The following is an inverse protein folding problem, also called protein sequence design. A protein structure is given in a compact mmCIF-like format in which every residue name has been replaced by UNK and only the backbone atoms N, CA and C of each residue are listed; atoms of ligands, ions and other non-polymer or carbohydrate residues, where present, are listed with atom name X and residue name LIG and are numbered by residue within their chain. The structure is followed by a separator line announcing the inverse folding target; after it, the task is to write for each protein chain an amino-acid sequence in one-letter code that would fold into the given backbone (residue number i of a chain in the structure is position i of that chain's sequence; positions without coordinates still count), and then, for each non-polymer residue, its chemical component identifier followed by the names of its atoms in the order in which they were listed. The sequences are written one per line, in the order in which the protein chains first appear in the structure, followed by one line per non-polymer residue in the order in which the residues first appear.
data_IF_748863700111
#
_entry.id   IF_748863700111
#
_cell.length_a   1.000
_cell.length_b   1.000
_cell.length_c   1.000
_cell.angle_alpha   90.00
_cell.angle_beta   90.00
_cell.angle_gamma   90.00
#
_symmetry.space_group_name_H-M   'P 1'
#
loop_
_entity.id
_entity.type
_entity.pdbx_description
1 polymer ?
#
# COMPACT_ATOMS: atom_id res chain seq x y z
N UNK A 1 14.99 -12.29 25.31
CA UNK A 1 13.70 -12.09 25.37
C UNK A 1 13.12 -12.08 24.05
N UNK A 2 11.85 -12.39 23.83
CA UNK A 2 11.49 -12.73 22.53
C UNK A 2 10.35 -11.91 21.64
N UNK A 3 11.04 -11.81 20.51
CA UNK A 3 10.31 -9.99 20.01
C UNK A 3 9.22 -10.96 19.48
N UNK A 4 7.65 -9.99 19.32
CA UNK A 4 6.64 -10.30 19.09
C UNK A 4 5.61 -10.37 20.01
N UNK A 5 6.55 -10.47 21.57
CA UNK A 5 5.73 -10.77 22.73
C UNK A 5 4.29 -9.94 22.98
N UNK A 6 4.77 -8.42 22.62
CA UNK A 6 3.83 -7.31 23.14
C UNK A 6 3.97 -6.62 21.70
N UNK A 7 3.03 -6.45 21.08
CA UNK A 7 2.78 -5.90 19.55
C UNK A 7 1.99 -4.64 19.62
N UNK A 8 2.16 -3.48 19.34
CA UNK A 8 1.13 -2.58 18.85
C UNK A 8 0.88 -2.35 17.55
N UNK A 9 -0.46 -2.17 17.28
CA UNK A 9 -0.79 -1.88 15.96
C UNK A 9 -1.26 -0.35 16.13
N UNK A 10 -0.85 -0.01 14.83
CA UNK A 10 -1.20 1.84 14.65
C UNK A 10 -1.70 1.55 13.66
N UNK A 11 -3.34 1.90 14.04
CA UNK A 11 -4.43 2.23 12.92
C UNK A 11 -5.81 1.43 13.32
N UNK A 12 -6.52 1.48 13.29
CA UNK A 12 -8.12 1.07 13.57
C UNK A 12 -8.68 0.84 12.37
N UNK A 13 -8.33 0.76 11.05
CA UNK A 13 -9.15 0.30 9.94
C UNK A 13 -9.09 -1.01 9.92
N UNK A 14 -9.73 -1.95 8.62
CA UNK A 14 -9.83 -3.64 8.92
C UNK A 14 -8.60 -4.29 8.79
N UNK A 15 -7.70 -3.78 8.44
CA UNK A 15 -6.36 -4.43 8.60
C UNK A 15 -5.74 -4.84 9.99
N UNK A 16 -6.07 -3.99 10.71
CA UNK A 16 -5.46 -3.60 12.08
C UNK A 16 -6.51 -4.88 12.59
N UNK A 17 -7.17 -4.48 12.49
CA UNK A 17 -8.42 -5.92 13.15
C UNK A 17 -7.72 -7.31 12.63
N UNK A 18 -7.61 -7.38 11.30
CA UNK A 18 -7.03 -8.93 10.71
C UNK A 18 -5.48 -9.24 11.78
N UNK A 19 -5.14 -7.83 11.61
CA UNK A 19 -3.66 -8.61 12.25
C UNK A 19 -3.70 -8.47 13.66
N UNK A 20 -4.54 -8.14 13.98
CA UNK A 20 -4.52 -8.70 16.02
C UNK A 20 -5.11 -9.51 15.68
N UNK A 21 -6.03 -10.45 15.29
CA UNK A 21 -6.55 -11.78 15.29
C UNK A 21 -5.28 -13.11 14.88
N UNK A 22 -4.62 -12.63 13.74
CA UNK A 22 -3.43 -12.95 13.37
C UNK A 22 -2.52 -13.23 14.37
N UNK A 23 -2.22 -12.27 15.30
CA UNK A 23 -1.12 -12.45 15.99
C UNK A 23 -1.30 -13.01 17.08
N UNK A 24 -2.73 -12.47 17.88
CA UNK A 24 -3.09 -13.16 18.99
C UNK A 24 -3.19 -14.97 18.72
N UNK A 25 -3.97 -15.81 17.50
CA UNK A 25 -3.51 -17.14 17.12
C UNK A 25 -2.83 -17.81 16.64
N UNK A 26 -1.50 -16.95 15.76
CA UNK A 26 -0.51 -17.81 15.38
C UNK A 26 0.92 -17.38 16.33
N UNK A 27 0.95 -16.35 17.24
CA UNK A 27 2.00 -16.10 18.19
C UNK A 27 1.65 -15.98 19.40
N UNK A 28 0.55 -15.96 20.14
CA UNK A 28 -0.10 -15.63 21.21
C UNK A 28 0.28 -14.23 22.19
N UNK A 29 0.31 -12.90 21.20
CA UNK A 29 1.09 -11.82 21.39
C UNK A 29 0.11 -11.56 22.46
N UNK A 30 0.74 -10.45 23.27
CA UNK A 30 -0.35 -9.13 24.11
C UNK A 30 -0.53 -8.35 22.90
N UNK A 31 -1.89 -7.82 22.52
CA UNK A 31 -2.01 -7.18 21.55
C UNK A 31 -2.42 -5.63 21.47
N UNK A 32 -2.04 -4.96 21.67
CA UNK A 32 -2.46 -3.23 21.56
C UNK A 32 -2.80 -2.97 20.12
N UNK A 33 -3.93 -2.14 20.04
CA UNK A 33 -4.24 -1.06 19.06
C UNK A 33 -4.50 0.26 19.67
N UNK A 34 -3.72 1.18 18.88
CA UNK A 34 -3.59 2.84 18.97
C UNK A 34 -4.13 3.26 17.50
N UNK A 35 -4.91 4.38 17.67
CA UNK A 35 -5.36 5.31 16.49
C UNK A 35 -5.85 6.45 16.73
N UNK A 36 -6.20 7.69 15.38
CA UNK A 36 -6.09 8.79 15.87
C UNK A 36 -7.67 9.00 16.39
N UNK A 37 -7.68 10.14 16.65
CA UNK A 37 -8.91 10.55 16.95
C UNK A 37 -10.15 11.07 15.79
N UNK A 38 -10.73 10.80 14.91
CA UNK A 38 -11.55 10.99 14.21
C UNK A 38 -12.59 10.01 13.73
N UNK A 39 -13.68 10.84 13.66
CA UNK A 39 -15.20 9.79 13.34
C UNK A 39 -15.20 8.66 12.82
N UNK A 40 -14.06 8.61 12.07
CA UNK A 40 -14.29 6.56 11.40
C UNK A 40 -13.53 6.64 12.88
N UNK A 41 -12.72 6.34 13.50
CA UNK A 41 -12.09 5.86 14.25
C UNK A 41 -12.59 6.08 15.89
N UNK A 42 -13.31 6.54 15.89
CA UNK A 42 -14.57 6.69 17.11
C UNK A 42 -15.09 5.93 16.98
N UNK A 43 -15.75 5.05 16.28
CA UNK A 43 -16.90 4.80 16.08
C UNK A 43 -16.02 2.88 16.43
N UNK A 44 -14.71 2.76 15.96
CA UNK A 44 -14.46 1.57 15.93
C UNK A 44 -13.72 1.54 17.83
N UNK A 45 -13.61 2.73 18.05
CA UNK A 45 -13.49 2.31 19.61
C UNK A 45 -14.33 2.07 20.14
N UNK A 46 -15.91 2.79 19.79
CA UNK A 46 -16.78 2.26 20.60
C UNK A 46 -17.32 1.01 20.69
N UNK A 47 -17.42 0.78 19.20
CA UNK A 47 -17.69 -0.61 18.69
C UNK A 47 -16.70 -2.01 20.13
N UNK A 48 -15.18 -1.32 19.63
CA UNK A 48 -14.65 -2.37 20.31
C UNK A 48 -15.28 -2.25 22.17
N UNK A 49 -15.14 -1.33 22.53
CA UNK A 49 -15.18 -1.04 23.88
C UNK A 49 -16.50 -1.86 24.56
N UNK A 50 -17.81 -1.18 23.73
CA UNK A 50 -18.97 -2.06 23.89
C UNK A 50 -19.17 -3.40 23.82
N UNK A 51 -18.13 -4.22 23.20
CA UNK A 51 -17.68 -5.74 22.85
C UNK A 51 -16.91 -5.80 24.19
N UNK A 52 -16.30 -5.74 24.63
CA UNK A 52 -15.40 -5.68 25.70
C UNK A 52 -13.82 -5.96 25.16
N UNK A 53 -13.65 -5.32 24.22
CA UNK A 53 -12.39 -5.20 24.02
C UNK A 53 -12.72 -6.70 22.53
N UNK A 54 -13.62 -7.39 22.60
CA UNK A 54 -13.31 -8.43 21.06
C UNK A 54 -13.68 -7.75 19.87
N UNK A 55 -12.67 -8.31 19.30
CA UNK A 55 -12.70 -8.36 17.77
C UNK A 55 -13.41 -9.34 16.86
N UNK A 56 -13.42 -9.11 15.54
CA UNK A 56 -14.20 -10.34 14.87
C UNK A 56 -13.15 -10.18 13.39
N UNK A 57 -12.87 -11.14 12.89
CA UNK A 57 -12.50 -11.46 11.58
C UNK A 57 -13.75 -12.50 10.98
N UNK A 58 -14.37 -12.56 9.68
CA UNK A 58 -15.12 -13.45 8.98
C UNK A 58 -14.23 -13.28 7.66
N UNK A 59 -15.34 -14.28 7.09
CA UNK A 59 -14.53 -14.73 5.73
C UNK A 59 -15.22 -14.90 4.18
N UNK A 60 -15.26 -14.18 2.91
CA UNK A 60 -16.05 -14.58 2.33
C UNK A 60 -16.34 -16.06 1.63
N UNK A 61 -15.00 -16.85 1.18
CA UNK A 61 -14.18 -17.64 0.77
C UNK A 61 -13.88 -18.66 1.38
N UNK A 62 -14.90 -19.65 1.67
CA UNK A 62 -13.60 -20.98 2.71
C UNK A 62 -12.37 -21.49 2.32
N UNK A 63 -11.40 -21.20 1.35
CA UNK A 63 -10.57 -21.45 1.28
C UNK A 63 -9.70 -19.97 1.90
N UNK A 64 -10.44 -19.36 2.75
CA UNK A 64 -9.20 -18.39 3.60
C UNK A 64 -9.42 -19.17 4.99
N UNK A 65 -10.08 -19.65 5.56
CA UNK A 65 -10.27 -20.39 7.13
C UNK A 65 -9.96 -20.12 7.81
N UNK A 66 -7.92 -20.20 7.74
CA UNK A 66 -7.23 -19.93 8.43
C UNK A 66 -6.75 -17.88 9.06
N UNK A 67 -7.77 -17.65 7.91
CA UNK A 67 -7.77 -15.49 8.12
C UNK A 67 -8.88 -15.46 9.17
N UNK A 68 -10.10 -17.00 9.37
CA UNK A 68 -11.41 -16.59 10.39
C UNK A 68 -10.65 -16.42 11.90
N UNK A 69 -11.31 -15.75 12.94
CA UNK A 69 -11.35 -15.89 14.30
C UNK A 69 -12.01 -15.22 15.21
N UNK A 70 -11.77 -14.95 16.38
CA UNK A 70 -11.89 -13.81 17.35
C UNK A 70 -11.10 -13.91 18.39
N UNK A 71 -10.35 -12.73 18.79
CA UNK A 71 -9.72 -12.10 19.65
C UNK A 71 -10.11 -11.33 20.95
N UNK A 72 -9.66 -11.23 22.05
CA UNK A 72 -9.83 -9.94 22.78
C UNK A 72 -8.15 -9.33 22.30
N UNK A 73 -8.57 -7.69 22.59
CA UNK A 73 -7.16 -6.48 22.17
C UNK A 73 -7.15 -6.38 24.06
N UNK A 74 -5.96 -6.34 24.07
CA UNK A 74 -5.58 -6.30 25.47
C UNK A 74 -5.55 -4.72 25.98
N UNK A 75 -4.94 -4.10 25.05
CA UNK A 75 -5.25 -2.55 25.37
C UNK A 75 -5.69 -1.77 23.80
N UNK A 76 -6.57 -0.71 23.90
CA UNK A 76 -6.88 0.18 22.86
C UNK A 76 -6.22 1.39 23.19
N UNK A 77 -5.75 2.22 22.65
CA UNK A 77 -5.08 3.86 22.63
C UNK A 77 -5.90 4.80 21.90
N UNK A 78 -6.97 5.52 22.54
CA UNK A 78 -7.63 6.67 21.45
C UNK A 78 -6.24 7.51 21.52
N UNK A 79 -5.71 8.32 20.68
CA UNK A 79 -4.65 8.93 20.69
C UNK A 79 -3.53 8.36 20.45
N UNK A 80 -2.20 8.75 19.48
CA UNK A 80 -1.00 8.10 19.92
C UNK A 80 -0.16 8.61 21.22
N UNK A 81 -0.27 9.81 21.47
CA UNK A 81 0.10 10.77 22.56
C UNK A 81 -0.27 9.83 24.00
N UNK A 82 -1.76 8.66 23.96
CA UNK A 82 -1.99 8.29 25.09
C UNK A 82 -1.40 7.10 25.18
N UNK A 83 -0.49 6.25 24.10
CA UNK A 83 0.34 5.22 24.33
C UNK A 83 1.19 4.92 25.43
N UNK A 84 0.70 3.89 26.52
CA UNK A 84 1.64 3.75 27.59
C UNK A 84 1.79 2.50 27.79
N UNK A 85 2.62 1.61 28.51
CA UNK A 85 2.86 0.41 29.15
C UNK A 85 4.23 -0.34 27.78
N UNK A 86 5.13 -1.17 27.98
CA UNK A 86 6.05 -1.73 27.02
C UNK A 86 5.61 -2.88 25.86
N UNK A 87 6.21 -2.30 24.67
CA UNK A 87 5.80 -3.01 23.52
C UNK A 87 6.90 -3.68 22.82
N UNK A 88 7.42 -4.34 22.84
CA UNK A 88 8.56 -5.22 21.92
C UNK A 88 8.48 -4.63 19.99
N UNK A 89 7.39 -4.73 19.61
CA UNK A 89 7.39 -4.62 18.82
C UNK A 89 5.97 -3.22 18.10
N UNK A 90 6.36 -3.06 17.04
CA UNK A 90 5.26 -2.07 16.69
C UNK A 90 4.95 -2.13 15.07
N UNK A 91 3.45 -2.04 14.59
CA UNK A 91 3.13 -2.48 13.50
C UNK A 91 2.37 -1.74 12.77
N UNK A 92 2.63 -0.77 11.91
CA UNK A 92 1.88 0.42 10.93
C UNK A 92 1.35 -0.25 9.66
N UNK A 93 0.14 0.31 10.54
CA UNK A 93 -1.22 -0.51 9.81
C UNK A 93 -1.87 0.47 9.24
N UNK A 94 -1.54 1.85 9.25
CA UNK A 94 -2.16 3.20 8.61
C UNK A 94 -1.60 3.11 6.76
N UNK A 95 -1.98 4.40 6.47
CA UNK A 95 -1.04 4.68 5.10
C UNK A 95 0.28 5.09 5.03
N UNK A 96 0.92 4.50 3.70
CA UNK A 96 2.32 5.14 4.29
C UNK A 96 2.59 6.45 4.49
N UNK A 97 1.99 7.46 3.43
CA UNK A 97 1.94 9.17 4.08
C UNK A 97 1.90 9.54 5.45
N UNK A 98 1.13 8.49 6.14
CA UNK A 98 1.02 9.08 7.37
C UNK A 98 2.04 8.43 8.70
N UNK A 99 3.11 7.26 7.58
CA UNK A 99 3.62 7.22 8.77
C UNK A 99 4.96 8.59 9.75
N UNK A 100 5.09 9.11 9.29
CA UNK A 100 6.14 9.94 10.27
C UNK A 100 5.27 10.66 10.92
N UNK A 101 4.04 11.49 10.27
CA UNK A 101 3.12 11.88 11.30
C UNK A 101 2.89 11.24 12.58
N UNK A 102 2.64 9.78 12.37
CA UNK A 102 2.53 9.05 12.99
C UNK A 102 3.37 8.82 14.12
N UNK A 103 4.56 8.40 13.53
CA UNK A 103 5.50 8.20 14.88
C UNK A 103 6.17 8.77 15.41
N UNK A 104 5.48 10.34 15.30
CA UNK A 104 5.94 11.95 15.54
C UNK A 104 5.56 12.37 16.86
N UNK A 105 4.01 11.31 16.76
CA UNK A 105 2.91 11.63 18.41
C UNK A 105 3.34 10.63 19.10
N UNK A 106 4.31 9.48 19.34
CA UNK A 106 4.54 8.71 19.86
C UNK A 106 5.50 9.18 21.05
N UNK A 107 5.65 8.83 22.41
CA UNK A 107 6.38 9.58 23.28
C UNK A 107 7.86 8.93 23.01
N UNK A 108 8.81 9.71 22.93
CA UNK A 108 10.45 9.13 22.19
C UNK A 108 10.72 8.15 23.65
N UNK A 109 10.55 8.45 24.34
CA UNK A 109 10.81 7.10 25.63
C UNK A 109 10.00 6.03 25.65
N UNK A 110 9.37 6.02 25.14
CA UNK A 110 8.44 4.57 24.48
C UNK A 110 9.25 4.03 23.14
N UNK A 111 9.81 4.92 22.77
CA UNK A 111 10.61 4.62 21.06
C UNK A 111 11.60 3.66 21.54
N UNK A 112 12.39 4.52 22.84
CA UNK A 112 13.75 4.10 22.87
C UNK A 112 13.93 2.46 23.44
N UNK A 113 12.67 1.99 23.68
CA UNK A 113 12.46 0.12 24.29
C UNK A 113 12.11 -0.57 22.89
N UNK A 114 11.51 -0.39 21.74
CA UNK A 114 11.40 -0.83 20.99
C UNK A 114 12.22 -1.73 19.85
N UNK A 115 11.87 -2.99 19.69
CA UNK A 115 13.10 -3.50 19.33
C UNK A 115 12.80 -3.97 17.46
N UNK A 116 11.57 -3.73 17.24
CA UNK A 116 10.84 -3.88 16.17
C UNK A 116 10.21 -3.03 15.18
N UNK A 117 10.00 -2.85 14.38
CA UNK A 117 9.07 -2.13 13.23
C UNK A 117 8.79 -2.14 12.46
N UNK A 118 7.05 -2.60 11.92
CA UNK A 118 6.58 -3.74 11.05
C UNK A 118 5.98 -3.11 10.22
N UNK A 119 6.19 -2.39 8.74
CA UNK A 119 5.71 -1.83 7.68
C UNK A 119 4.64 -2.48 6.86
N UNK A 120 2.94 -2.66 6.65
CA UNK A 120 2.53 -3.83 6.74
C UNK A 120 2.31 -2.91 5.02
N UNK A 121 1.87 -1.95 4.81
CA UNK A 121 1.57 -1.16 3.00
C UNK A 121 2.39 -0.18 3.03
N UNK A 122 3.96 0.05 2.89
CA UNK A 122 4.78 1.18 3.01
C UNK A 122 4.41 1.47 1.06
N UNK A 123 5.38 2.41 0.81
CA UNK A 123 5.48 2.86 -0.58
C UNK A 123 7.05 2.53 -0.41
N UNK A 124 7.74 3.01 -1.79
CA UNK A 124 9.22 2.57 -1.97
C UNK A 124 9.71 3.53 -1.17
N UNK A 125 10.30 3.76 -0.09
CA UNK A 125 11.98 4.47 0.57
C UNK A 125 11.16 4.77 1.99
N UNK A 126 10.07 4.05 1.97
CA UNK A 126 9.40 4.51 3.53
C UNK A 126 10.10 3.55 5.02
N UNK A 127 10.86 2.78 4.84
CA UNK A 127 12.05 1.98 5.43
C UNK A 127 12.65 3.10 5.89
N UNK A 128 13.74 3.46 4.44
CA UNK A 128 14.73 4.71 5.26
C UNK A 128 13.85 5.90 5.46
N UNK A 129 12.87 5.94 5.10
CA UNK A 129 11.74 7.25 6.48
C UNK A 129 12.14 7.13 7.85
N UNK A 130 11.22 5.87 8.11
CA UNK A 130 11.34 5.75 9.17
C UNK A 130 13.09 5.12 10.33
N UNK A 131 13.63 4.56 9.51
CA UNK A 131 15.19 4.24 9.75
C UNK A 131 15.59 5.67 10.23
N UNK A 132 15.80 6.49 9.11
CA UNK A 132 16.09 7.79 9.44
C UNK A 132 15.54 8.75 10.95
N UNK A 133 14.29 8.33 11.19
CA UNK A 133 13.67 9.08 12.19
C UNK A 133 14.12 8.30 13.29
N UNK A 134 14.24 6.97 13.13
CA UNK A 134 14.64 5.78 14.42
C UNK A 134 16.03 6.40 14.92
N UNK A 135 17.51 6.47 13.82
CA UNK A 135 18.41 6.61 14.46
C UNK A 135 19.05 7.50 15.29
N UNK A 136 18.24 8.78 15.56
CA UNK A 136 18.17 9.50 16.61
C UNK A 136 17.47 9.30 17.85
N UNK A 137 16.79 7.98 17.93
CA UNK A 137 16.23 7.82 19.23
C UNK A 137 16.42 6.33 19.52
N UNK A 138 16.74 5.36 18.62
CA UNK A 138 17.02 3.94 18.92
C UNK A 138 17.46 3.10 17.58
N UNK A 139 18.71 3.88 16.88
CA UNK A 139 19.81 3.03 15.95
C UNK A 139 19.18 1.46 15.80
N UNK A 140 19.21 0.72 16.83
CA UNK A 140 18.98 -0.48 16.75
C UNK A 140 17.79 -1.44 16.66
N UNK A 141 16.86 -0.70 16.45
CA UNK A 141 15.55 -0.84 15.89
C UNK A 141 15.37 -1.49 14.83
N UNK A 142 15.08 -2.54 14.80
CA UNK A 142 14.96 -3.54 13.34
C UNK A 142 13.62 -2.80 12.75
N UNK A 143 13.96 -2.51 10.95
CA UNK A 143 12.70 -1.95 10.65
C UNK A 143 12.44 -3.32 9.26
N UNK A 144 11.23 -3.82 9.39
CA UNK A 144 10.67 -4.94 7.92
C UNK A 144 9.83 -4.45 7.11
N UNK A 145 10.35 -4.32 6.22
CA UNK A 145 9.08 -3.61 5.28
C UNK A 145 8.15 -4.79 4.51
N UNK A 146 6.78 -5.12 4.84
CA UNK A 146 6.21 -5.93 3.71
C UNK A 146 5.65 -5.31 2.58
N UNK A 147 5.90 -5.81 1.09
CA UNK A 147 5.64 -5.66 -0.02
C UNK A 147 3.80 -4.42 -0.06
N UNK A 148 3.23 -5.35 0.50
CA UNK A 148 1.75 -5.23 0.84
C UNK A 148 0.89 -5.47 1.93
N UNK A 149 0.06 -5.08 2.01
CA UNK A 149 -1.43 -6.23 2.86
C UNK A 149 -1.51 -7.09 1.83
N UNK A 150 -1.36 -8.35 3.04
CA UNK A 150 -1.53 -9.99 2.28
C UNK A 150 -3.10 -9.62 1.79
N UNK A 151 -4.39 -8.99 2.18
CA UNK A 151 -5.80 -9.84 2.23
C UNK A 151 -6.28 -8.65 1.68
N UNK A 152 -7.55 -8.46 1.03
CA UNK A 152 -8.92 -7.37 0.79
C UNK A 152 -9.73 -7.76 2.29
N UNK A 153 -9.67 -6.68 2.98
CA UNK A 153 -10.20 -6.84 4.22
C UNK A 153 -10.86 -5.61 4.36
N UNK A 154 -12.09 -5.78 4.86
CA UNK A 154 -13.08 -4.24 4.60
C UNK A 154 -14.45 -4.52 6.07
N UNK A 155 -15.01 -3.92 6.33
CA UNK A 155 -15.83 -3.58 7.27
C UNK A 155 -17.24 -4.45 6.24
N UNK A 156 -18.08 -4.71 7.70
CA UNK A 156 -19.40 -5.58 6.90
C UNK A 156 -20.22 -4.52 6.58
N UNK A 157 -20.89 -4.43 6.07
CA UNK A 157 -21.45 -3.41 5.00
C UNK A 157 -20.82 -1.79 5.01
N UNK A 158 -19.56 -1.62 5.02
CA UNK A 158 -19.24 -0.59 4.74
C UNK A 158 -18.70 0.03 6.17
N UNK A 159 -19.67 0.29 6.78
CA UNK A 159 -19.64 0.74 8.38
C UNK A 159 -18.55 0.73 9.10
N UNK A 160 -17.23 1.55 9.53
CA UNK A 160 -16.43 1.24 10.54
C UNK A 160 -17.25 0.23 12.01
N UNK A 161 -16.63 -0.79 12.48
CA UNK A 161 -16.60 -1.27 13.49
C UNK A 161 -15.63 -2.27 14.22
N UNK A 162 -15.85 -3.40 15.17
CA UNK A 162 -15.00 -4.27 15.41
C UNK A 162 -15.17 -5.56 14.79
N UNK A 163 -15.51 -6.07 13.84
CA UNK A 163 -16.02 -6.93 12.92
C UNK A 163 -15.53 -6.71 11.57
N UNK A 164 -14.82 -7.46 10.67
CA UNK A 164 -14.43 -7.35 9.90
C UNK A 164 -14.91 -8.52 8.89
N UNK A 165 -14.70 -8.25 7.84
CA UNK A 165 -14.54 -9.42 6.57
C UNK A 165 -13.35 -9.11 5.51
N UNK A 166 -12.76 -10.47 5.39
CA UNK A 166 -11.53 -10.71 4.76
C UNK A 166 -12.19 -11.54 3.26
N UNK A 167 -12.07 -10.72 2.16
CA UNK A 167 -12.81 -10.95 0.88
C UNK A 167 -12.05 -11.81 0.28
N UNK A 168 -10.58 -11.87 0.15
CA UNK A 168 -9.84 -12.50 -0.76
C UNK A 168 -8.36 -12.01 -0.32
N UNK A 169 -7.28 -13.24 -0.29
CA UNK A 169 -5.54 -13.31 0.37
C UNK A 169 -5.20 -13.81 -0.86
N UNK A 170 -3.98 -12.65 -0.54
CA UNK A 170 -2.86 -12.76 -1.86
C UNK A 170 -1.78 -14.29 -1.12
N UNK A 171 -1.41 -14.98 -2.51
CA UNK A 171 -0.82 -16.19 -2.30
C UNK A 171 0.28 -16.10 -2.04
N UNK A 172 0.93 -15.06 -2.78
CA UNK A 172 2.62 -14.54 -2.53
C UNK A 172 2.47 -13.11 -2.19
N UNK A 173 3.44 -12.49 -0.37
CA UNK A 173 4.06 -11.38 -0.65
C UNK A 173 5.48 -11.31 -0.59
N UNK A 174 6.58 -10.22 -0.53
CA UNK A 174 7.86 -9.76 -0.38
C UNK A 174 8.08 -9.41 0.77
N UNK A 175 8.66 -9.90 1.71
CA UNK A 175 9.22 -8.94 2.84
C UNK A 175 10.91 -9.01 3.25
N UNK A 176 11.24 -7.95 3.86
CA UNK A 176 12.70 -7.27 3.98
C UNK A 176 12.99 -6.67 5.11
N UNK A 177 14.27 -7.12 6.03
CA UNK A 177 14.78 -6.25 7.04
C UNK A 177 15.42 -5.44 6.52
N UNK A 178 16.05 -4.39 7.48
CA UNK A 178 17.29 -4.11 7.88
C UNK A 178 18.41 -4.20 8.24
N UNK A 179 17.91 -6.04 9.17
CA UNK A 179 19.05 -6.95 8.95
C UNK A 179 18.91 -8.08 8.05
N UNK A 180 19.60 -8.57 8.07
CA UNK A 180 19.98 -9.43 6.84
C UNK A 180 20.55 -10.52 7.35
N UNK A 181 20.73 -12.08 7.30
CA UNK A 181 19.48 -12.49 8.02
C UNK A 181 18.61 -12.14 9.29
N UNK A 182 17.55 -12.03 9.06
CA UNK A 182 16.39 -11.53 10.54
C UNK A 182 15.88 -12.82 11.49
N UNK A 183 16.14 -12.59 12.38
CA UNK A 183 15.05 -14.00 13.45
C UNK A 183 13.75 -13.27 13.42
N UNK A 184 13.50 -12.29 13.60
CA UNK A 184 12.07 -11.95 13.10
C UNK A 184 11.14 -12.02 11.97
N UNK A 185 12.08 -12.00 10.81
CA UNK A 185 11.95 -12.36 9.53
C UNK A 185 11.28 -14.01 9.67
N UNK A 186 12.28 -14.64 10.63
CA UNK A 186 12.06 -16.05 10.24
C UNK A 186 10.73 -16.43 10.95
N UNK A 187 10.26 -16.09 11.92
CA UNK A 187 9.34 -15.69 12.36
C UNK A 187 7.73 -15.35 12.08
N UNK A 188 8.01 -14.59 11.54
CA UNK A 188 6.88 -13.44 10.27
C UNK A 188 6.34 -15.09 9.02
N UNK A 189 7.62 -15.83 8.44
CA UNK A 189 7.42 -16.63 7.65
C UNK A 189 7.05 -17.85 8.29
N UNK A 190 7.11 -18.13 9.31
CA UNK A 190 6.41 -19.19 9.99
C UNK A 190 4.83 -19.03 10.43
N UNK A 191 4.54 -17.63 10.76
CA UNK A 191 3.57 -17.23 10.77
C UNK A 191 2.60 -17.36 9.56
N UNK A 192 3.00 -16.85 8.75
CA UNK A 192 2.29 -16.45 7.19
C UNK A 192 2.47 -17.83 6.32
N UNK A 193 3.57 -18.69 6.91
CA UNK A 193 3.01 -20.04 6.48
C UNK A 193 1.76 -20.75 6.67
N UNK A 194 1.00 -20.63 7.88
CA UNK A 194 0.16 -21.30 8.82
C UNK A 194 -0.83 -20.50 8.18
N UNK A 195 -0.88 -19.35 7.60
CA UNK A 195 -1.73 -18.82 7.11
C UNK A 195 -1.93 -18.90 5.46
N UNK A 196 -1.15 -19.79 5.06
CA UNK A 196 -0.95 -20.47 3.39
C UNK A 196 -0.70 -19.34 2.73
N UNK A 197 0.08 -18.28 3.00
CA UNK A 197 0.93 -17.14 2.50
C UNK A 197 2.33 -17.56 2.20
N UNK A 198 2.71 -17.55 0.83
CA UNK A 198 4.07 -17.39 0.43
C UNK A 198 4.74 -15.98 0.54
N UNK A 199 5.73 -16.43 1.68
CA UNK A 199 6.71 -15.24 1.93
C UNK A 199 7.89 -15.01 1.19
N UNK A 200 8.24 -14.17 0.09
CA UNK A 200 9.43 -14.34 -0.68
C UNK A 200 10.12 -13.16 0.23
N UNK A 201 11.84 -13.71 1.08
CA UNK A 201 12.38 -13.39 1.99
C UNK A 201 13.22 -12.14 0.57
N UNK A 202 13.16 -11.23 1.18
CA UNK A 202 14.10 -9.99 -0.22
C UNK A 202 15.35 -9.65 0.73
N UNK A 203 16.91 -9.12 0.29
CA UNK A 203 17.66 -8.78 0.85
C UNK A 203 17.69 -7.51 1.64
N UNK A 204 16.80 -6.56 1.16
CA UNK A 204 16.84 -5.48 2.27
C UNK A 204 14.85 -5.18 1.93
N UNK A 205 14.63 -4.13 3.30
CA UNK A 205 12.95 -3.78 3.31
C UNK A 205 12.44 -3.01 1.71
N UNK A 206 13.99 -2.14 1.73
CA UNK A 206 13.46 -1.05 0.05
C UNK A 206 13.34 -2.46 -0.94
N UNK A 207 14.13 -3.22 -1.06
CA UNK A 207 14.07 -4.25 -1.99
C UNK A 207 12.38 -4.71 -2.19
N UNK A 208 12.25 -5.32 -0.75
CA UNK A 208 10.75 -5.52 -0.73
C UNK A 208 9.43 -4.65 -1.31
N UNK A 209 9.93 -3.44 -0.66
CA UNK A 209 8.80 -2.44 -1.42
C UNK A 209 8.59 -2.02 -2.37
N UNK A 210 9.48 -2.57 -3.49
CA UNK A 210 9.22 -2.52 -4.92
C UNK A 210 8.87 -3.55 -5.46
N UNK A 211 7.83 -4.54 -4.65
CA UNK A 211 7.74 -5.53 -5.25
C UNK A 211 5.87 -5.11 -4.67
N UNK A 212 5.48 -3.70 -4.86
CA UNK A 212 4.36 -3.69 -5.42
C UNK A 212 3.61 -3.14 -6.30
N UNK A 213 2.73 -3.65 -6.77
CA UNK A 213 1.56 -3.47 -7.97
C UNK A 213 1.15 -1.86 -8.22
N UNK A 214 0.90 -1.15 -7.00
CA UNK A 214 0.90 0.06 -7.02
C UNK A 214 1.83 1.25 -7.17
N UNK A 215 2.90 0.98 -6.79
CA UNK A 215 3.58 1.48 -7.85
C UNK A 215 3.69 1.67 -9.19
N UNK A 216 3.64 0.90 -9.99
CA UNK A 216 3.48 0.83 -11.34
C UNK A 216 1.70 1.16 -12.06
N UNK A 217 1.20 0.74 -11.44
CA UNK A 217 -0.27 0.66 -12.41
C UNK A 217 -1.02 2.02 -11.78
N UNK A 218 -0.92 2.22 -10.97
CA UNK A 218 -1.61 3.36 -10.40
C UNK A 218 -2.01 4.97 -10.68
N UNK A 219 -0.65 5.66 -11.21
CA UNK A 219 -0.76 6.75 -11.13
C UNK A 219 -1.16 6.91 -12.83
N UNK A 220 -0.79 6.16 -13.52
CA UNK A 220 -1.23 5.86 -15.12
C UNK A 220 -1.98 6.02 -15.15
N UNK A 221 -3.45 4.95 -13.51
CA UNK A 221 -4.81 4.47 -14.05
C UNK A 221 -5.47 6.00 -13.06
N UNK A 222 -4.79 6.98 -12.57
CA UNK A 222 -5.98 7.66 -11.66
C UNK A 222 -4.60 9.13 -11.78
N UNK A 223 -4.12 9.17 -12.66
CA UNK A 223 -3.22 10.62 -12.98
C UNK A 223 -3.18 11.20 -14.41
N UNK A 224 -4.11 10.80 -14.88
CA UNK A 224 -4.34 10.84 -16.25
C UNK A 224 -5.97 12.02 -16.40
N UNK A 225 -6.48 12.95 -17.40
CA UNK A 225 -7.21 13.99 -17.44
C UNK A 225 -8.66 12.71 -17.59
N UNK A 226 -8.94 11.86 -17.82
CA UNK A 226 -10.36 11.18 -17.44
C UNK A 226 -10.18 10.42 -16.44
N UNK A 227 -9.84 10.22 -15.44
CA UNK A 227 -9.70 9.65 -14.13
C UNK A 227 -9.79 10.57 -12.88
N UNK A 228 -8.91 11.91 -13.33
CA UNK A 228 -9.34 12.75 -12.78
C UNK A 228 -10.87 13.97 -12.91
N UNK A 229 -10.89 13.82 -14.07
CA UNK A 229 -12.58 14.22 -14.42
C UNK A 229 -13.82 13.60 -13.82
N UNK A 230 -13.39 11.91 -13.79
CA UNK A 230 -14.23 11.22 -13.27
C UNK A 230 -14.41 10.97 -10.79
N UNK A 231 -12.71 11.46 -10.62
CA UNK A 231 -13.06 11.70 -9.28
C UNK A 231 -13.16 12.61 -8.90
N UNK A 232 -12.95 13.90 -9.34
CA UNK A 232 -13.48 15.41 -8.74
C UNK A 232 -15.33 15.81 -9.66
N UNK A 233 -15.73 14.53 -10.30
CA UNK A 233 -16.97 14.74 -10.18
C UNK A 233 -17.55 15.64 -11.66
N UNK A 234 -16.97 15.35 -12.63
CA UNK A 234 -16.96 16.12 -13.96
C UNK A 234 -17.88 15.65 -15.07
N UNK A 235 -18.22 13.86 -14.31
CA UNK A 235 -19.24 13.42 -15.53
C UNK A 235 -20.09 12.54 -15.26
N UNK A 236 -21.12 12.84 -15.64
CA UNK A 236 -22.56 12.13 -15.69
C UNK A 236 -22.86 10.78 -15.42
N UNK A 237 -21.98 9.68 -15.66
CA UNK A 237 -22.33 8.49 -16.18
C UNK A 237 -20.94 8.16 -14.90
N UNK A 238 -21.16 7.06 -14.48
CA UNK A 238 -20.50 6.36 -13.60
C UNK A 238 -19.43 5.59 -14.82
N UNK A 239 -18.62 6.37 -14.12
CA UNK A 239 -17.24 5.59 -14.57
C UNK A 239 -16.23 4.08 -13.56
N UNK A 240 -14.98 3.66 -14.41
CA UNK A 240 -14.97 2.24 -14.10
C UNK A 240 -13.19 2.62 -14.04
N UNK A 241 -12.59 2.01 -13.08
CA UNK A 241 -10.89 2.44 -12.74
C UNK A 241 -10.28 1.47 -14.53
N UNK A 242 -10.77 0.30 -14.30
CA UNK A 242 -10.02 -0.87 -15.04
C UNK A 242 -10.67 -1.35 -16.40
N UNK A 243 -11.98 -0.32 -17.25
CA UNK A 243 -12.54 -0.91 -17.86
C UNK A 243 -11.94 0.27 -18.96
N UNK A 244 -12.28 0.24 -20.27
CA UNK A 244 -11.42 0.03 -21.82
C UNK A 244 -12.59 1.86 -21.75
N UNK A 245 -11.90 2.39 -22.47
CA UNK A 245 -12.41 4.41 -22.92
C UNK A 245 -13.72 3.80 -23.77
N UNK A 246 -15.17 4.14 -23.59
CA UNK A 246 -15.27 5.54 -22.69
C UNK A 246 -15.63 4.96 -21.57
N UNK A 247 -15.81 3.72 -21.06
CA UNK A 247 -16.78 3.37 -19.55
C UNK A 247 -14.79 3.34 -18.38
N UNK A 248 -14.03 3.35 -18.82
CA UNK A 248 -12.45 3.97 -18.24
C UNK A 248 -11.53 3.92 -18.97
N UNK A 249 -10.59 4.68 -18.12
CA UNK A 249 -8.97 5.56 -19.04
C UNK A 249 -8.23 4.49 -19.30
N UNK A 250 -8.52 3.05 -19.78
CA UNK A 250 -7.67 1.63 -20.37
C UNK A 250 -7.75 2.30 -22.19
N UNK A 251 -6.63 2.86 -21.99
CA UNK A 251 -6.27 2.86 -23.68
C UNK A 251 -5.05 2.90 -24.12
N UNK A 252 -4.55 2.76 -24.87
CA UNK A 252 -2.98 2.79 -25.87
C UNK A 252 -2.16 3.82 -25.38
N UNK A 253 -2.69 4.77 -24.97
CA UNK A 253 -1.80 6.11 -24.16
C UNK A 253 -1.45 5.84 -23.18
N UNK A 254 -2.68 5.56 -22.39
CA UNK A 254 -2.43 5.31 -21.12
C UNK A 254 -0.98 3.78 -20.45
N UNK A 255 -1.05 2.72 -21.64
CA UNK A 255 -0.49 1.68 -21.57
C UNK A 255 0.49 2.18 -21.75
N UNK A 256 0.95 3.33 -22.93
CA UNK A 256 2.05 4.10 -23.33
C UNK A 256 2.85 4.17 -22.02
N UNK A 257 2.09 5.30 -21.46
CA UNK A 257 2.43 6.00 -19.87
C UNK A 257 2.93 4.66 -18.71
N UNK A 258 2.03 3.76 -18.83
CA UNK A 258 2.37 2.89 -17.51
C UNK A 258 3.34 2.48 -17.97
N UNK A 259 4.11 1.76 -19.42
CA UNK A 259 5.25 1.13 -19.70
C UNK A 259 6.43 2.16 -19.28
N UNK A 260 6.17 3.34 -20.14
CA UNK A 260 7.35 4.34 -19.47
C UNK A 260 7.83 4.84 -18.07
N UNK A 261 6.97 5.03 -17.43
CA UNK A 261 7.04 5.17 -15.97
C UNK A 261 7.36 3.71 -15.48
N UNK A 262 6.98 2.81 -15.78
CA UNK A 262 8.03 1.52 -15.25
C UNK A 262 9.22 1.55 -15.51
N UNK A 263 9.82 1.80 -16.91
CA UNK A 263 11.11 1.53 -17.21
C UNK A 263 11.97 3.26 -16.89
N UNK A 264 11.37 4.11 -16.22
CA UNK A 264 11.55 5.27 -14.91
C UNK A 264 11.99 4.34 -13.51
N UNK A 265 11.08 3.80 -13.15
CA UNK A 265 11.45 3.45 -11.89
C UNK A 265 12.48 2.19 -12.02
N UNK A 266 12.65 1.50 -13.05
CA UNK A 266 13.78 0.02 -13.33
C UNK A 266 15.15 1.00 -13.45
N UNK A 267 15.12 2.23 -14.05
CA UNK A 267 16.45 2.92 -13.72
C UNK A 267 17.22 3.48 -12.67
N UNK A 268 16.15 3.97 -11.91
CA UNK A 268 16.25 4.41 -10.38
C UNK A 268 16.25 3.21 -9.69
N UNK A 269 15.75 1.42 -9.67
CA UNK A 269 15.99 0.67 -9.10
C UNK A 269 17.85 0.40 -9.54
N UNK A 270 17.93 0.57 -10.65
CA UNK A 270 19.27 -0.11 -11.15
C UNK A 270 20.85 0.92 -10.63
N UNK A 271 20.43 1.84 -10.17
CA UNK A 271 20.97 3.43 -9.64
C UNK A 271 21.16 2.45 -7.81
N UNK A 272 20.48 2.30 -7.42
CA UNK A 272 20.50 1.46 -6.17
C UNK A 272 20.43 0.05 -6.15
N UNK A 273 21.03 -0.26 -6.97
CA UNK A 273 21.76 -1.65 -7.31
C UNK A 273 20.50 -3.03 -6.59
N UNK A 274 19.08 -2.40 -7.06
CA UNK A 274 18.08 -3.40 -6.75
C UNK A 274 17.71 -4.43 -8.12
N UNK A 275 17.41 -5.04 -7.68
CA UNK A 275 16.64 -6.47 -8.84
C UNK A 275 16.28 -5.68 -9.53
N UNK A 276 15.96 -5.51 -10.41
CA UNK A 276 14.80 -5.30 -11.96
C UNK A 276 13.83 -6.27 -11.73
N UNK A 277 12.50 -5.70 -11.81
CA UNK A 277 11.20 -6.40 -11.71
C UNK A 277 10.30 -6.41 -13.09
N UNK A 278 10.28 -8.02 -13.42
CA UNK A 278 9.42 -8.01 -14.81
C UNK A 278 8.11 -7.90 -14.25
N UNK A 279 7.07 -6.53 -15.23
CA UNK A 279 6.26 -5.93 -14.56
C UNK A 279 5.03 -6.94 -14.84
N UNK A 280 5.12 -7.80 -16.18
CA UNK A 280 3.93 -8.39 -16.81
C UNK A 280 3.69 -10.06 -15.96
N UNK A 281 5.30 -10.43 -15.62
CA UNK A 281 5.24 -11.60 -14.85
C UNK A 281 4.64 -11.23 -13.61
N UNK A 282 5.00 -9.93 -13.00
CA UNK A 282 4.48 -9.61 -12.07
C UNK A 282 2.81 -9.38 -11.84
N UNK A 283 2.35 -8.73 -12.79
CA UNK A 283 0.83 -8.91 -12.77
C UNK A 283 0.01 -9.85 -13.19
N UNK A 284 0.80 -10.72 -13.62
CA UNK A 284 0.27 -12.34 -13.68
C UNK A 284 0.32 -13.24 -12.83
N UNK A 285 1.38 -13.72 -12.58
CA UNK A 285 1.76 -14.89 -11.50
C UNK A 285 1.66 -14.23 -10.21
N UNK A 286 1.95 -12.99 -9.63
CA UNK A 286 2.03 -12.86 -8.03
C UNK A 286 1.04 -11.70 -7.62
N UNK A 287 -0.20 -11.46 -8.91
CA UNK A 287 -1.66 -10.37 -8.65
C UNK A 287 -2.34 -11.44 -9.00
N UNK A 288 -2.77 -11.25 -10.66
CA UNK A 288 -4.19 -11.75 -11.40
C UNK A 288 -3.64 -12.22 -12.12
N UNK A 289 -3.98 -13.80 -12.24
CA UNK A 289 -3.55 -14.76 -13.36
C UNK A 289 -4.78 -14.49 -14.53
N UNK A 290 -3.71 -14.57 -15.70
CA UNK A 290 -4.65 -14.94 -17.08
C UNK A 290 -4.76 -15.99 -17.61
N UNK A 291 -5.90 -16.46 -18.56
CA UNK A 291 -5.56 -17.71 -19.32
C UNK A 291 -4.56 -17.60 -20.39
N UNK A 292 -3.58 -19.03 -20.22
CA UNK A 292 -2.37 -18.75 -20.93
C UNK A 292 -2.99 -18.40 -22.63
N UNK A 293 -3.80 -18.98 -23.05
CA UNK A 293 -4.43 -18.60 -24.75
C UNK A 293 -4.15 -17.23 -24.62
N UNK A 294 -4.19 -15.73 -23.45
CA UNK A 294 -4.38 -14.58 -23.85
C UNK A 294 -3.10 -14.29 -24.22
N UNK A 295 -1.71 -14.87 -23.10
CA UNK A 295 -0.59 -14.44 -22.69
C UNK A 295 0.17 -15.76 -22.84
N UNK A 296 1.35 -16.05 -23.49
CA UNK A 296 1.60 -17.05 -23.37
C UNK A 296 3.19 -16.87 -22.30
N UNK A 297 3.77 -18.31 -21.69
CA UNK A 297 4.58 -18.34 -20.91
C UNK A 297 5.47 -17.39 -21.46
N UNK A 298 6.35 -17.67 -22.67
CA UNK A 298 6.79 -17.06 -23.39
C UNK A 298 7.09 -15.62 -23.40
N UNK A 299 5.84 -15.33 -23.86
CA UNK A 299 5.70 -13.58 -23.26
C UNK A 299 6.00 -12.90 -22.27
N UNK A 300 5.40 -13.37 -21.20
CA UNK A 300 5.50 -13.17 -19.25
C UNK A 300 7.01 -13.39 -19.29
N UNK A 301 7.61 -14.18 -19.22
CA UNK A 301 9.34 -14.53 -18.92
C UNK A 301 10.19 -13.99 -19.97
N UNK A 302 10.09 -13.30 -21.04
CA UNK A 302 10.52 -12.63 -22.09
C UNK A 302 10.36 -11.04 -21.78
N UNK A 303 9.07 -10.79 -21.05
CA UNK A 303 8.39 -9.24 -21.53
C UNK A 303 9.72 -8.20 -21.15
N UNK A 304 10.51 -8.31 -20.31
CA UNK A 304 11.86 -7.40 -20.00
C UNK A 304 12.51 -6.96 -21.84
N UNK A 305 12.71 -7.70 -22.37
CA UNK A 305 13.93 -8.26 -23.77
C UNK A 305 12.72 -7.98 -24.92
N UNK A 306 11.37 -8.03 -24.43
CA UNK A 306 10.83 -7.42 -26.02
C UNK A 306 10.36 -5.90 -26.28
N UNK A 307 10.82 -5.96 -27.85
CA UNK A 307 10.75 -4.14 -28.03
C UNK A 307 9.28 -3.31 -27.60
N UNK A 308 9.26 -2.19 -27.46
CA UNK A 308 8.27 -0.81 -26.61
C UNK A 308 7.41 -1.53 -27.33
N UNK A 309 6.58 -1.75 -28.23
CA UNK A 309 5.29 -1.80 -28.92
C UNK A 309 4.95 -2.96 -28.66
N UNK A 310 5.96 -3.80 -28.43
CA UNK A 310 4.89 -5.22 -28.07
C UNK A 310 5.26 -5.35 -26.74
N UNK A 311 5.73 -5.23 -25.94
CA UNK A 311 5.51 -4.56 -24.16
C UNK A 311 4.38 -3.80 -24.04
N UNK A 312 4.05 -3.14 -25.20
CA UNK A 312 2.21 -1.99 -24.70
C UNK A 312 1.29 -2.88 -25.13
N UNK A 313 1.26 -3.86 -26.06
CA UNK A 313 0.76 -4.60 -26.68
C UNK A 313 0.16 -5.92 -25.64
N UNK A 314 1.26 -6.09 -25.23
CA UNK A 314 0.75 -7.52 -23.74
C UNK A 314 0.55 -6.76 -22.88
N UNK A 315 0.64 -5.80 -22.16
CA UNK A 315 0.19 -4.88 -21.39
C UNK A 315 -1.58 -4.59 -21.43
N UNK A 316 -1.52 -4.26 -23.04
CA UNK A 316 -3.37 -3.74 -23.32
C UNK A 316 -3.91 -5.22 -23.31
N UNK A 317 -3.46 -6.35 -23.67
CA UNK A 317 -4.04 -7.74 -23.32
C UNK A 317 -4.24 -8.06 -22.32
N UNK A 318 -3.19 -7.41 -20.96
CA UNK A 318 -3.37 -8.41 -19.45
C UNK A 318 -4.42 -7.49 -19.62
N UNK A 319 -4.58 -6.48 -19.88
CA UNK A 319 -6.13 -5.50 -18.86
C UNK A 319 -7.31 -6.11 -19.58
N UNK A 320 -7.35 -5.90 -21.25
CA UNK A 320 -8.47 -6.38 -21.57
C UNK A 320 -9.18 -8.33 -20.78
N UNK A 321 -7.79 -8.46 -20.99
CA UNK A 321 -8.33 -10.15 -20.38
C UNK A 321 -8.75 -9.91 -18.96
N UNK A 322 -8.43 -9.36 -18.46
CA UNK A 322 -9.49 -9.14 -16.97
C UNK A 322 -10.65 -8.00 -17.04
N UNK A 323 -10.76 -7.77 -18.23
CA UNK A 323 -12.43 -6.84 -17.71
C UNK A 323 -13.57 -7.93 -16.98
N UNK A 324 -13.34 -9.05 -17.08
CA UNK A 324 -14.10 -10.20 -16.51
C UNK A 324 -13.01 -10.93 -15.80
N UNK A 325 -13.38 -11.62 -14.89
CA UNK A 325 -12.98 -12.77 -14.07
C UNK A 325 -12.81 -13.92 -15.61
N UNK A 326 -11.63 -14.07 -15.73
CA UNK A 326 -11.68 -15.58 -16.79
C UNK A 326 -11.59 -16.87 -16.03
N UNK A 327 -11.53 -17.22 -14.44
CA UNK A 327 -11.93 -18.19 -13.90
C UNK A 327 -13.24 -18.16 -13.07
N UNK A 328 -13.93 -17.24 -12.85
CA UNK A 328 -15.16 -16.90 -12.39
C UNK A 328 -16.25 -17.98 -13.14
N UNK A 329 -17.40 -19.45 -12.49
CA UNK A 329 -17.97 -20.11 -13.55
C UNK A 329 -19.12 -18.90 -13.96
N UNK A 330 -19.61 -18.95 -15.29
CA UNK A 330 -19.87 -17.89 -16.18
C UNK A 330 -21.74 -18.30 -15.67
N UNK A 331 -22.30 -17.55 -15.56
CA UNK A 331 -23.56 -17.38 -15.61
C UNK A 331 -24.31 -18.69 -16.78
N UNK A 332 -25.96 -18.74 -16.76
CA UNK A 332 -26.68 -19.25 -17.81
C UNK A 332 -26.45 -18.74 -19.09
N UNK A 333 -26.22 -17.36 -19.41
CA UNK A 333 -26.35 -16.63 -20.81
C UNK A 333 -24.52 -17.10 -21.38
N UNK A 334 -23.53 -16.97 -20.13
CA UNK A 334 -22.21 -17.36 -20.36
C UNK A 334 -21.72 -15.99 -20.18
N UNK A 335 -21.90 -15.43 -19.46
CA UNK A 335 -21.46 -14.19 -18.42
C UNK A 335 -20.61 -14.43 -17.13
N UNK A 336 -19.17 -14.00 -17.28
CA UNK A 336 -18.20 -13.89 -16.49
C UNK A 336 -18.52 -12.44 -15.50
N UNK A 337 -18.43 -12.89 -13.81
CA UNK A 337 -18.08 -12.11 -13.24
C UNK A 337 -17.20 -10.73 -13.73
N UNK A 338 -17.84 -9.57 -13.38
CA UNK A 338 -17.28 -8.34 -14.04
C UNK A 338 -16.40 -7.71 -13.07
N UNK A 339 -15.15 -8.12 -13.37
CA UNK A 339 -14.19 -8.06 -12.50
C UNK A 339 -13.51 -6.25 -13.10
N UNK A 340 -13.72 -5.53 -13.63
CA UNK A 340 -13.85 -4.55 -14.39
C UNK A 340 -14.32 -3.35 -13.38
N UNK A 341 -15.25 -3.82 -12.69
CA UNK A 341 -16.82 -2.46 -12.65
C UNK A 341 -16.42 -2.44 -11.20
N UNK A 342 -14.83 -1.91 -10.92
CA UNK A 342 -14.27 -0.56 -9.80
C UNK A 342 -14.66 0.61 -10.02
N UNK A 343 -15.69 1.63 -9.82
CA UNK A 343 -15.72 2.40 -9.84
C UNK A 343 -14.72 3.77 -9.08
N UNK A 344 -14.60 4.71 -9.66
CA UNK A 344 -14.00 5.89 -9.12
C UNK A 344 -14.56 6.11 -7.55
N UNK A 345 -13.75 6.53 -6.64
CA UNK A 345 -14.25 7.14 -5.63
C UNK A 345 -13.99 8.76 -6.01
N UNK A 346 -14.97 9.60 -5.77
CA UNK A 346 -15.29 10.81 -5.66
C UNK A 346 -14.88 11.59 -4.21
N UNK A 347 -14.46 12.52 -4.77
CA UNK A 347 -14.27 13.65 -3.88
C UNK A 347 -15.90 13.59 -2.58
N UNK A 348 -15.21 13.96 -1.37
CA UNK A 348 -16.08 13.72 -0.34
C UNK A 348 -16.06 15.23 1.02
N UNK A 349 -16.94 15.04 1.38
CA UNK A 349 -16.74 15.91 2.69
C UNK A 349 -16.39 15.14 3.72
N UNK A 350 -15.25 15.30 4.34
CA UNK A 350 -14.84 14.47 5.51
C UNK A 350 -15.47 14.78 6.98
N UNK A 351 -15.25 13.96 7.85
CA UNK A 351 -15.92 14.28 9.09
C UNK A 351 -15.95 15.58 9.67
N UNK A 352 -14.91 16.31 9.43
CA UNK A 352 -14.23 17.81 10.06
C UNK A 352 -14.92 18.80 9.12
N UNK A 353 -15.87 18.69 7.75
CA UNK A 353 -16.73 19.29 7.26
C UNK A 353 -15.87 19.99 6.10
N UNK A 354 -14.35 19.41 5.58
CA UNK A 354 -13.67 19.80 4.57
C UNK A 354 -13.86 18.72 3.73
N UNK A 355 -14.16 19.32 2.40
CA UNK A 355 -13.52 18.38 1.31
C UNK A 355 -12.73 17.68 1.28
N UNK A 356 -12.09 16.68 0.75
CA UNK A 356 -11.37 15.76 0.89
C UNK A 356 -11.12 14.71 -1.17
N UNK A 357 -9.88 14.62 -0.54
CA UNK A 357 -10.00 13.22 -1.97
C UNK A 357 -10.00 12.17 -1.82
N UNK A 358 -10.32 11.07 -2.57
CA UNK A 358 -10.10 9.98 -1.71
C UNK A 358 -8.96 9.27 -2.01
N UNK A 359 -8.38 8.27 -1.15
CA UNK A 359 -7.52 7.84 -1.35
C UNK A 359 -6.70 7.38 -2.42
N UNK A 360 -7.30 7.39 -3.44
CA UNK A 360 -6.73 6.78 -4.83
C UNK A 360 -7.33 8.41 -5.78
N UNK A 361 -6.60 9.21 -5.89
CA UNK A 361 -4.99 9.39 -6.40
C UNK A 361 -4.48 10.18 -4.69
N UNK A 362 -5.27 10.26 -3.63
CA UNK A 362 -4.03 10.95 -2.42
C UNK A 362 -3.04 10.25 -2.00
N UNK A 363 -3.08 8.63 -1.72
CA UNK A 363 -1.44 7.92 -1.99
C UNK A 363 -0.95 8.13 -2.80
N UNK A 364 -1.24 7.82 -3.91
CA UNK A 364 -0.28 7.88 -5.58
C UNK A 364 0.47 9.01 -5.64
N UNK A 365 -0.17 10.14 -5.13
CA UNK A 365 0.18 11.73 -4.95
C UNK A 365 1.20 11.37 -4.28
N UNK A 366 1.10 11.09 -2.85
CA UNK A 366 2.60 11.03 -2.22
C UNK A 366 3.67 9.76 -2.70
N UNK A 367 3.43 8.88 -3.27
CA UNK A 367 4.13 7.74 -3.53
C UNK A 367 4.79 8.28 -4.51
N UNK A 368 4.29 9.08 -5.74
CA UNK A 368 4.74 9.36 -6.97
C UNK A 368 5.98 10.49 -6.61
N UNK A 369 5.38 11.43 -5.80
CA UNK A 369 6.27 12.25 -4.99
C UNK A 369 7.64 12.07 -4.53
N UNK A 370 7.34 10.95 -3.65
CA UNK A 370 8.55 10.28 -3.04
C UNK A 370 9.55 9.67 -4.30
N UNK A 371 8.94 8.85 -5.32
CA UNK A 371 9.68 8.45 -6.23
C UNK A 371 10.57 9.11 -7.11
N UNK A 372 9.97 10.55 -7.25
CA UNK A 372 9.94 11.81 -8.05
C UNK A 372 11.97 12.57 -7.22
N UNK A 373 11.41 12.24 -5.91
CA UNK A 373 12.44 13.19 -5.07
C UNK A 373 13.62 12.02 -5.24
N UNK A 374 14.07 10.54 -4.84
CA UNK A 374 14.59 9.73 -5.19
C UNK A 374 15.33 9.82 -6.36
N UNK A 375 14.48 9.94 -7.36
CA UNK A 375 15.24 10.15 -8.83
C UNK A 375 16.03 11.36 -9.27
N UNK A 376 15.30 12.55 -8.55
CA UNK A 376 16.19 13.73 -8.91
C UNK A 376 17.43 13.77 -8.04
N UNK A 377 17.21 13.26 -6.89
CA UNK A 377 18.37 12.77 -5.90
C UNK A 377 19.64 12.01 -6.80
N UNK A 378 19.18 11.35 -7.61
CA UNK A 378 20.23 9.54 -7.67
C UNK A 378 20.42 10.22 -9.53
N UNK A 379 20.03 11.79 -9.92
CA UNK A 379 20.28 12.02 -11.19
C UNK A 379 19.32 11.35 -11.97
N UNK A 380 18.48 10.94 -12.06
CA UNK A 380 17.77 9.92 -13.37
C UNK A 380 16.28 11.04 -13.66
N UNK A 381 15.90 11.09 -14.77
CA UNK A 381 15.56 11.51 -15.69
C UNK A 381 14.04 11.21 -15.43
N UNK A 382 12.85 11.48 -15.02
CA UNK A 382 11.87 10.64 -15.12
C UNK A 382 10.27 11.49 -15.62
N UNK A 383 10.85 11.99 -17.17
CA UNK A 383 9.38 12.52 -17.43
C UNK A 383 8.25 12.01 -17.73
N UNK A 384 8.04 10.91 -17.81
CA UNK A 384 6.24 10.11 -17.56
C UNK A 384 5.79 10.82 -15.91
N UNK A 385 6.70 10.32 -14.96
CA UNK A 385 6.47 10.53 -13.69
C UNK A 385 6.06 12.14 -13.50
N UNK A 386 7.04 13.18 -14.13
CA UNK A 386 6.71 14.68 -14.09
C UNK A 386 5.44 14.90 -14.36
N UNK A 387 5.22 14.38 -15.71
CA UNK A 387 3.98 14.25 -16.62
C UNK A 387 2.39 14.02 -15.28
N UNK A 388 2.79 12.58 -14.79
CA UNK A 388 1.70 12.32 -14.05
C UNK A 388 0.91 13.44 -12.87
N UNK A 389 2.57 14.05 -12.21
CA UNK A 389 2.64 14.56 -11.03
C UNK A 389 2.18 16.11 -11.26
N UNK A 390 2.66 16.55 -12.60
CA UNK A 390 1.59 17.92 -13.02
C UNK A 390 0.62 17.73 -13.46
N UNK A 391 -0.36 16.63 -14.81
CA UNK A 391 -1.15 16.76 -14.50
C UNK A 391 -2.83 17.08 -13.20
N UNK A 392 -2.08 16.08 -11.91
CA UNK A 392 -2.60 16.05 -10.84
C UNK A 392 -2.52 17.51 -10.22
N UNK A 393 -1.34 18.04 -9.68
CA UNK A 393 -1.25 19.37 -9.79
C UNK A 393 -2.10 20.44 -10.15
N UNK A 394 -2.23 20.55 -11.20
CA UNK A 394 -3.01 21.75 -12.08
C UNK A 394 -4.41 21.26 -12.03
N UNK A 395 -5.15 19.62 -11.86
CA UNK A 395 -6.25 19.28 -11.40
C UNK A 395 -6.25 19.97 -10.16
N UNK A 396 -5.83 19.63 -8.91
CA UNK A 396 -5.94 20.11 -7.50
C UNK A 396 -5.89 21.43 -7.36
N UNK A 397 -5.06 22.46 -8.52
CA UNK A 397 -5.07 23.83 -8.16
C UNK A 397 -6.54 24.54 -8.85
N UNK A 398 -6.91 23.89 -9.76
CA UNK A 398 -8.42 24.52 -10.60
C UNK A 398 -9.32 24.14 -9.97
N UNK A 399 -9.45 22.92 -9.03
CA UNK A 399 -10.78 22.80 -8.28
C UNK A 399 -10.38 23.77 -6.89
N UNK A 400 -9.05 23.72 -6.25
CA UNK A 400 -9.17 24.79 -5.28
C UNK A 400 -9.64 26.08 -5.77
N UNK A 401 -9.27 26.54 -6.97
CA UNK A 401 -9.59 28.15 -7.40
C UNK A 401 -11.16 28.27 -7.61
N UNK A 402 -11.69 27.01 -8.15
CA UNK A 402 -13.35 27.20 -8.17
C UNK A 402 -14.22 26.88 -7.11
N UNK A 403 -13.94 26.32 -6.34
CA UNK A 403 -14.21 25.95 -4.74
C UNK A 403 -14.03 27.26 -3.66
N UNK A 404 -13.71 28.67 -3.94
CA UNK A 404 -13.76 29.14 -2.79
C UNK A 404 -14.50 29.93 -1.62
N UNK A 405 -14.30 29.79 -1.09
CA UNK A 405 -15.56 29.61 0.02
C UNK A 405 -15.80 28.14 0.74
N UNK A 406 -15.53 26.94 0.12
CA UNK A 406 -15.91 25.82 0.76
C UNK A 406 -14.52 25.42 1.71
N UNK A 407 -14.57 24.89 2.41
CA UNK A 407 -13.48 24.40 3.35
C UNK A 407 -12.82 23.28 2.98
N UNK A 408 -11.76 23.46 2.52
CA UNK A 408 -10.98 22.39 1.60
C UNK A 408 -9.35 21.72 2.37
N UNK A 409 -9.42 20.69 2.35
CA UNK A 409 -8.44 19.86 3.16
C UNK A 409 -7.08 20.20 2.69
N UNK A 410 -5.91 19.74 3.35
CA UNK A 410 -4.57 19.43 2.63
C UNK A 410 -4.11 19.28 1.84
N UNK A 411 -5.42 17.72 1.09
CA UNK A 411 -4.75 17.36 -0.15
C UNK A 411 -5.02 18.18 -1.32
N UNK A 412 -6.08 19.48 -1.35
CA UNK A 412 -6.16 20.54 -2.73
C UNK A 412 -4.74 21.21 -2.55
N UNK A 413 -3.84 21.16 -1.58
CA UNK A 413 -2.63 22.11 -1.89
C UNK A 413 -1.50 21.57 -2.28
N UNK A 414 -0.68 22.07 -3.39
CA UNK A 414 0.48 20.95 -4.03
C UNK A 414 1.48 21.09 -2.50
N UNK A 415 1.81 19.85 -2.60
CA UNK A 415 2.88 19.36 -1.95
C UNK A 415 4.43 18.91 -2.20
N UNK A 416 5.16 19.56 -1.12
CA UNK A 416 6.49 18.98 -1.65
C UNK A 416 6.94 17.80 -0.99
N UNK A 417 6.66 17.47 0.15
CA UNK A 417 7.02 16.29 0.78
C UNK A 417 8.78 16.19 1.59
N UNK A 418 9.19 17.53 1.14
CA UNK A 418 10.96 18.09 1.36
C UNK A 418 11.64 17.13 2.45
N UNK A 419 11.22 16.95 3.45
CA UNK A 419 11.12 16.29 4.81
C UNK A 419 11.31 15.00 4.48
N UNK A 420 10.47 13.77 4.23
CA UNK A 420 10.69 13.18 3.76
C UNK A 420 11.37 12.83 3.01
N UNK A 421 11.40 13.52 1.45
CA UNK A 421 12.28 13.16 0.87
C UNK A 421 13.92 13.32 1.19
N UNK A 422 14.02 13.74 2.06
CA UNK A 422 15.50 14.38 2.65
C UNK A 422 15.53 13.01 3.69
N UNK A 423 15.06 12.90 4.31
CA UNK A 423 15.12 11.84 5.07
C UNK A 423 15.41 10.61 4.44
N UNK A 424 14.60 10.02 3.24
CA UNK A 424 14.81 9.02 2.60
C UNK A 424 16.13 9.18 2.10
N UNK A 425 16.45 10.18 1.21
CA UNK A 425 17.93 10.12 0.40
C UNK A 425 19.23 9.91 1.30
N UNK A 426 19.56 10.73 2.74
CA UNK A 426 20.13 10.92 3.37
C UNK A 426 20.44 9.32 3.90
N UNK A 427 19.40 8.38 4.10
CA UNK A 427 19.60 6.83 4.32
C UNK A 427 20.25 6.42 2.98
N UNK A 428 19.67 6.14 2.04
CA UNK A 428 20.36 6.04 1.03
C UNK A 428 21.76 6.26 0.45
N UNK A 429 22.25 7.26 0.50
CA UNK A 429 23.68 8.00 0.90
C UNK A 429 24.39 7.02 1.76
N UNK A 430 23.97 6.60 3.12
CA UNK A 430 24.65 6.21 4.12
C UNK A 430 24.84 4.94 3.64
N UNK A 431 23.89 3.97 2.89
CA UNK A 431 23.80 2.55 2.55
C UNK A 431 25.10 2.58 1.51
N UNK A 432 25.31 3.51 0.59
CA UNK A 432 25.98 3.72 -0.14
C UNK A 432 27.41 4.12 -0.30
N UNK A 433 27.68 4.37 1.08
CA UNK A 433 29.04 4.89 1.47
C UNK A 433 29.30 3.46 1.95
N UNK A 434 28.60 3.14 2.87
CA UNK A 434 28.93 1.74 4.18
C UNK A 434 29.42 0.41 3.13
N UNK A 435 28.63 0.47 1.81
CA UNK A 435 29.20 -0.47 0.27
C UNK A 435 30.66 -0.27 -0.35
N UNK A 436 30.78 1.17 0.26
CA UNK A 436 32.48 1.47 -0.49
C UNK A 436 33.30 1.24 0.21
N UNK A 437 33.34 0.96 1.81
CA UNK A 437 34.03 0.52 2.93
C UNK A 437 34.47 -0.87 3.19
N UNK A 438 33.56 -1.24 2.44
CA UNK A 438 33.38 -3.17 2.34
C UNK A 438 34.09 -3.30 1.16
#
# INVERSE_FOLDING_TARGET
MTTFKRVLVLGTGPTAIQLAVTLKKQLNSDVGIAGRESARSEEVFSTIKQNNHLVRVSIQNEKHRNMEGVCFVDQVFKGYETIKGNWDTIIFSVTADAYIEVIKKIDQVFLKQVRCIVLISPTFGSNSLISNYMNSINPEAEVISFSTYYGDTRWIQGSPSNHVLTTAVKKKIYIGSTEYPSKNIDILCKVYKQLEITLEVMKSPFEAETRNISLYVHPPLFMNDFSLSAIFGELDVQKFVYKIYPEGPITQYLIRDMLAQWKEIMKILEKLKIKRLNLLQFMTDDNYPVRLESLSRQDIENFNHLENIHQEYLLYIRYTSLLIDPFSEPDKEGGYFDFSAVPFGKIFVNSLGYWDIPRMPKEDYYRIKIIQGIANYLGVHCPTIDKFIKIYENKIEKIAQSCKGKLLSNAYYVQSFDEDINMICSEIEKDSREKIAE
#
